data_IF_592680706314
#
_entry.id   IF_592680706314
#
_cell.length_a   1.000
_cell.length_b   1.000
_cell.length_c   1.000
_cell.angle_alpha   90.00
_cell.angle_beta   90.00
_cell.angle_gamma   90.00
#
_symmetry.space_group_name_H-M   'P 1'
#
loop_
_entity.id
_entity.type
_entity.pdbx_description
1 polymer ?
#
# COMPACT_ATOMS: atom_id res chain seq x y z
N UNK A 1 4.91 5.03 -7.30
CA UNK A 1 4.96 3.52 -6.76
C UNK A 1 4.57 2.72 -7.67
N UNK A 2 4.86 1.55 -7.60
CA UNK A 2 4.50 0.51 -8.52
C UNK A 2 3.74 -0.83 -7.35
N UNK A 3 2.49 -0.86 -7.50
CA UNK A 3 2.39 -2.01 -6.65
C UNK A 3 1.69 -3.33 -7.28
N UNK A 4 2.30 -3.88 -7.00
CA UNK A 4 1.62 -5.62 -7.98
C UNK A 4 0.79 -6.53 -6.75
N UNK A 5 -0.37 -7.17 -6.59
CA UNK A 5 -0.61 -7.85 -5.63
C UNK A 5 -0.75 -9.30 -6.93
N UNK A 6 -1.02 -10.14 -5.00
CA UNK A 6 -0.71 -11.71 -6.03
C UNK A 6 -1.87 -12.46 -4.55
N UNK A 7 -2.66 -13.08 -5.24
CA UNK A 7 -3.31 -14.46 -4.48
C UNK A 7 -2.67 -15.23 -3.83
N UNK A 8 -2.46 -16.41 -2.69
CA UNK A 8 -2.24 -17.34 -2.43
C UNK A 8 -3.93 -18.70 -3.16
N UNK A 9 -3.28 -19.53 -4.08
CA UNK A 9 -3.97 -19.85 -4.80
C UNK A 9 -3.52 -21.45 -4.90
N UNK A 10 -3.79 -22.99 -4.26
CA UNK A 10 -2.91 -23.82 -4.95
C UNK A 10 -1.69 -24.15 -4.18
N UNK A 11 -1.41 -23.70 -3.44
CA UNK A 11 -0.15 -23.53 -2.69
C UNK A 11 0.70 -22.53 -3.81
N UNK A 12 0.90 -21.72 -3.87
CA UNK A 12 1.43 -20.65 -4.81
C UNK A 12 0.91 -19.03 -4.45
N UNK A 13 1.60 -18.05 -4.91
CA UNK A 13 1.15 -16.49 -5.04
C UNK A 13 1.05 -16.47 -6.44
N UNK A 14 -0.32 -16.36 -6.86
CA UNK A 14 -0.58 -16.14 -8.48
C UNK A 14 -0.89 -14.60 -8.19
N UNK A 15 -0.16 -13.97 -9.67
CA UNK A 15 -0.80 -12.40 -10.22
C UNK A 15 -2.28 -12.22 -9.87
N UNK A 16 -2.74 -11.43 -8.85
CA UNK A 16 -4.00 -10.73 -8.69
C UNK A 16 -3.90 -9.50 -9.99
N UNK A 17 -5.03 -9.30 -10.86
CA UNK A 17 -5.43 -8.38 -11.92
C UNK A 17 -5.39 -6.93 -11.27
N UNK A 18 -4.43 -6.39 -10.48
CA UNK A 18 -4.46 -5.07 -9.37
C UNK A 18 -3.07 -4.44 -9.84
N UNK A 19 -3.41 -3.76 -10.95
CA UNK A 19 -1.70 -3.02 -11.35
C UNK A 19 -2.33 -1.23 -11.06
N UNK A 20 -1.99 -0.84 -10.18
CA UNK A 20 -2.34 0.42 -9.66
C UNK A 20 -0.63 1.23 -9.90
N UNK A 21 -0.24 1.96 -10.92
CA UNK A 21 0.32 2.82 -10.81
C UNK A 21 -0.12 4.02 -10.33
N UNK A 22 0.95 3.92 -8.96
CA UNK A 22 -0.09 5.40 -8.39
C UNK A 22 1.13 6.67 -7.95
N UNK A 23 1.28 7.66 -8.32
CA UNK A 23 1.99 8.80 -8.24
C UNK A 23 1.83 8.78 -6.85
N UNK A 24 2.83 8.51 -6.12
CA UNK A 24 2.15 8.91 -4.61
C UNK A 24 1.64 10.10 -3.90
N UNK A 25 2.89 11.63 -4.63
CA UNK A 25 2.44 12.78 -4.21
C UNK A 25 1.47 13.01 -5.04
N UNK A 26 0.90 12.84 -6.00
CA UNK A 26 -0.33 13.47 -6.80
C UNK A 26 -1.94 12.63 -5.97
N UNK A 27 -1.40 11.24 -5.70
CA UNK A 27 -2.51 10.69 -5.17
C UNK A 27 -2.39 10.53 -3.52
N UNK A 28 -1.64 10.78 -3.05
CA UNK A 28 -1.62 11.21 -1.33
C UNK A 28 -2.66 12.21 -1.80
N UNK A 29 -3.23 13.50 -1.88
CA UNK A 29 -4.02 14.51 -1.24
C UNK A 29 -5.71 14.07 -1.66
N UNK A 30 -5.89 12.70 -2.87
CA UNK A 30 -6.91 11.96 -3.24
C UNK A 30 -7.61 10.72 -1.78
N UNK A 31 -6.48 10.50 -0.72
CA UNK A 31 -6.87 9.78 0.34
C UNK A 31 -7.66 8.61 -0.21
N UNK A 32 -6.96 7.84 -1.44
CA UNK A 32 -7.35 6.44 -1.86
C UNK A 32 -7.25 5.47 -0.63
N UNK A 33 -8.12 4.97 -0.63
CA UNK A 33 -8.34 3.63 0.03
C UNK A 33 -7.76 4.44 1.79
N UNK A 34 -7.94 5.29 2.00
CA UNK A 34 -7.62 6.11 3.28
C UNK A 34 -6.44 6.15 3.79
N UNK A 35 -5.30 6.42 2.74
CA UNK A 35 -4.14 6.20 3.12
C UNK A 35 -3.58 7.45 3.53
N UNK A 36 -4.09 8.86 3.00
CA UNK A 36 -3.37 9.95 3.59
C UNK A 36 -4.02 10.16 5.26
N UNK A 37 -5.19 9.55 5.50
CA UNK A 37 -5.42 9.91 6.99
C UNK A 37 -4.93 8.82 8.20
N UNK A 38 -4.59 7.84 7.18
CA UNK A 38 -3.24 6.77 8.03
C UNK A 38 -2.40 7.54 7.63
N UNK A 39 -2.01 8.08 6.94
CA UNK A 39 -0.37 8.63 7.58
C UNK A 39 -0.20 9.98 8.13
N UNK A 40 -1.57 10.99 7.83
CA UNK A 40 -1.25 11.94 8.65
C UNK A 40 -1.55 11.32 10.45
N UNK A 41 -2.23 10.18 10.96
CA UNK A 41 -2.99 10.32 12.62
C UNK A 41 -1.33 9.18 12.60
N UNK A 42 -1.23 8.11 12.05
CA UNK A 42 0.08 7.15 12.25
C UNK A 42 1.28 7.77 12.03
N UNK A 43 1.82 8.75 10.83
CA UNK A 43 3.07 8.47 10.67
C UNK A 43 3.65 9.95 10.88
N UNK A 44 4.95 10.25 10.77
CA UNK A 44 5.49 11.60 10.43
C UNK A 44 5.56 12.17 9.03
N UNK A 45 5.48 10.60 8.19
CA UNK A 45 5.17 10.96 6.66
C UNK A 45 4.15 11.47 6.00
N UNK A 46 3.41 12.55 6.28
CA UNK A 46 1.87 12.88 5.74
C UNK A 46 2.31 13.37 4.85
N UNK A 47 2.52 14.29 4.02
CA UNK A 47 3.14 14.96 3.23
C UNK A 47 4.51 14.71 2.20
N UNK A 48 4.02 15.43 0.73
CA UNK A 48 5.11 15.15 0.12
C UNK A 48 5.72 16.70 -0.56
N UNK A 49 6.93 17.02 -0.65
CA UNK A 49 7.64 15.65 -0.82
C UNK A 49 8.54 14.96 0.63
N UNK A 50 8.45 14.11 0.59
CA UNK A 50 8.87 12.83 1.01
C UNK A 50 10.68 13.50 1.68
N UNK A 51 11.33 14.70 2.44
CA UNK A 51 12.63 14.88 2.72
C UNK A 51 13.33 13.14 3.32
N UNK A 52 14.55 13.15 3.17
CA UNK A 52 15.67 12.10 3.45
C UNK A 52 15.27 12.51 4.71
N UNK A 53 15.08 10.71 5.77
CA UNK A 53 15.02 11.04 6.73
C UNK A 53 14.38 9.79 7.70
N UNK A 54 14.22 9.64 8.78
CA UNK A 54 13.82 8.51 9.33
C UNK A 54 12.12 8.54 9.68
N UNK A 55 11.50 7.55 9.34
CA UNK A 55 10.30 7.60 9.14
C UNK A 55 9.53 6.51 10.02
N UNK A 56 8.56 6.91 11.03
CA UNK A 56 8.18 5.78 11.54
C UNK A 56 6.22 5.64 11.63
N UNK A 57 5.83 4.59 11.79
CA UNK A 57 4.40 4.35 11.60
C UNK A 57 4.26 3.99 12.86
N UNK A 58 3.27 4.60 13.85
CA UNK A 58 2.66 4.06 15.34
C UNK A 58 1.25 3.50 14.96
N UNK A 59 1.27 2.66 15.84
CA UNK A 59 -0.46 1.86 15.54
C UNK A 59 -1.09 2.19 14.35
N UNK A 60 -0.98 1.42 13.25
CA UNK A 60 -1.20 1.92 12.13
C UNK A 60 -2.29 1.16 12.19
N UNK A 61 -3.26 2.13 11.63
CA UNK A 61 -4.60 1.30 11.39
C UNK A 61 -5.50 2.25 9.73
N UNK A 62 -5.52 0.84 8.91
CA UNK A 62 -6.35 0.97 7.99
C UNK A 62 -7.71 1.34 8.00
N UNK A 63 -8.10 2.10 7.06
CA UNK A 63 -9.77 2.01 6.98
C UNK A 63 -10.53 1.24 6.13
N UNK A 64 -10.57 0.10 6.92
CA UNK A 64 -11.38 -1.26 5.74
C UNK A 64 -12.49 -0.47 5.30
N UNK A 65 -13.58 0.20 5.59
CA UNK A 65 -14.48 0.74 4.48
C UNK A 65 -13.95 1.61 3.68
N UNK A 66 -12.43 2.20 3.26
CA UNK A 66 -12.39 2.76 2.11
C UNK A 66 -11.37 1.60 1.14
N UNK A 67 -11.37 0.91 1.76
CA UNK A 67 -10.69 -0.51 1.09
C UNK A 67 -11.82 -0.66 -0.16
N UNK A 68 -11.26 -1.59 -1.56
CA UNK A 68 -11.76 -2.01 -2.89
C UNK A 68 -12.86 -2.75 -1.76
N UNK A 69 -14.58 -3.10 -2.04
CA UNK A 69 -15.27 -4.07 -1.89
C UNK A 69 -15.06 -5.25 -2.21
N UNK A 70 -14.20 -5.70 -2.61
CA UNK A 70 -14.63 -6.90 -3.35
C UNK A 70 -12.71 -7.56 -3.62
N UNK A 71 -12.01 -7.37 -2.37
CA UNK A 71 -10.65 -8.17 -1.86
C UNK A 71 -11.81 -9.34 -0.90
N UNK A 72 -11.39 -10.59 -1.94
CA UNK A 72 -12.25 -12.09 -1.95
C UNK A 72 -11.18 -12.24 -0.36
N UNK A 73 -11.91 -12.79 0.71
CA UNK A 73 -11.20 -13.55 1.64
C UNK A 73 -9.86 -14.37 0.74
N UNK A 74 -8.86 -14.56 1.96
CA UNK A 74 -7.31 -15.20 1.55
C UNK A 74 -6.20 -14.35 1.86
N UNK A 75 -4.89 -15.61 1.13
CA UNK A 75 -3.70 -14.90 1.56
C UNK A 75 -3.70 -13.96 0.56
N UNK A 76 -2.65 -12.62 0.50
CA UNK A 76 -2.28 -12.32 -0.38
C UNK A 76 -0.89 -11.61 0.00
N UNK A 77 -0.33 -11.10 -1.06
CA UNK A 77 1.26 -10.51 -1.10
C UNK A 77 0.67 -9.79 -1.84
N UNK A 78 1.41 -8.40 -1.28
CA UNK A 78 1.75 -6.88 -1.88
C UNK A 78 2.83 -6.50 -1.99
N UNK A 79 3.75 -6.30 -3.19
CA UNK A 79 4.69 -6.05 -3.64
C UNK A 79 4.78 -4.69 -4.03
N UNK A 80 5.57 -3.70 -3.38
CA UNK A 80 5.47 -2.32 -3.25
C UNK A 80 7.03 -1.91 -3.55
N UNK A 81 7.16 -0.98 -4.86
CA UNK A 81 8.28 -0.82 -5.42
C UNK A 81 8.28 0.75 -5.54
N UNK A 82 9.08 1.82 -4.64
CA UNK A 82 9.34 3.03 -4.50
C UNK A 82 10.32 3.75 -5.97
N UNK A 83 9.92 4.45 -6.32
CA UNK A 83 10.54 5.14 -7.30
C UNK A 83 10.87 6.81 -7.52
N UNK A 84 11.77 7.31 -7.83
CA UNK A 84 12.50 8.65 -7.43
C UNK A 84 12.41 8.93 -8.80
N UNK A 85 12.23 10.07 -9.59
CA UNK A 85 12.65 10.23 -10.82
C UNK A 85 12.84 9.13 -12.04
N UNK A 86 12.26 7.76 -11.65
CA UNK A 86 12.91 6.67 -11.97
C UNK A 86 14.10 5.63 -12.00
N UNK A 87 14.80 6.29 -10.77
CA UNK A 87 15.59 5.49 -9.31
C UNK A 87 15.00 5.16 -8.60
N UNK A 88 15.38 3.90 -8.63
CA UNK A 88 14.64 3.09 -7.19
C UNK A 88 15.32 2.98 -5.84
N UNK A 89 14.27 3.94 -5.10
CA UNK A 89 14.35 3.91 -3.71
C UNK A 89 14.16 2.35 -2.79
N UNK A 90 13.80 1.46 -2.96
CA UNK A 90 13.52 0.77 -2.18
C UNK A 90 12.32 -0.52 -2.06
N UNK A 91 12.10 -1.79 -2.00
CA UNK A 91 10.67 -1.52 -1.91
C UNK A 91 10.46 -2.67 -0.56
N UNK A 92 9.17 -2.54 -0.54
CA UNK A 92 8.52 -3.30 1.16
C UNK A 92 7.40 -4.76 0.08
N UNK A 93 7.56 -5.87 0.81
CA UNK A 93 7.03 -6.67 0.17
C UNK A 93 6.03 -7.08 1.71
N UNK A 94 4.63 -6.75 1.43
CA UNK A 94 3.12 -7.32 2.07
C UNK A 94 2.51 -8.89 2.47
N UNK A 95 2.46 -9.15 3.64
CA UNK A 95 1.70 -10.50 3.50
C UNK A 95 0.97 -10.60 4.29
N UNK A 96 -0.64 -10.45 3.93
CA UNK A 96 -1.61 -10.22 5.01
C UNK A 96 -2.74 -11.32 4.48
N UNK A 97 -3.58 -11.93 5.40
CA UNK A 97 -4.53 -12.50 5.21
C UNK A 97 -5.68 -11.67 5.38
N UNK A 98 -6.72 -11.71 4.47
CA UNK A 98 -7.97 -11.04 4.11
C UNK A 98 -9.10 -11.93 5.19
N UNK A 99 -9.77 -11.85 6.52
CA UNK A 99 -10.54 -12.61 6.98
C UNK A 99 -11.70 -11.43 6.87
N UNK A 100 -12.96 -12.05 7.10
CA UNK A 100 -14.29 -11.00 6.68
C UNK A 100 -14.69 -10.32 7.79
N UNK A 101 -14.88 -9.23 7.62
CA UNK A 101 -15.10 -8.27 8.90
C UNK A 101 -16.78 -8.55 8.95
#
# INVERSE_FOLDING_TARGET
INIQIYKFMSNEFRFFPVTMPLNACEELPKNIFGIYDMLKTYTNADRCPFKMGNYYIRHGVFNVSKLPPYLPRGQYKAEIKGYNNKDYVGEVNIIATVIDV
#
